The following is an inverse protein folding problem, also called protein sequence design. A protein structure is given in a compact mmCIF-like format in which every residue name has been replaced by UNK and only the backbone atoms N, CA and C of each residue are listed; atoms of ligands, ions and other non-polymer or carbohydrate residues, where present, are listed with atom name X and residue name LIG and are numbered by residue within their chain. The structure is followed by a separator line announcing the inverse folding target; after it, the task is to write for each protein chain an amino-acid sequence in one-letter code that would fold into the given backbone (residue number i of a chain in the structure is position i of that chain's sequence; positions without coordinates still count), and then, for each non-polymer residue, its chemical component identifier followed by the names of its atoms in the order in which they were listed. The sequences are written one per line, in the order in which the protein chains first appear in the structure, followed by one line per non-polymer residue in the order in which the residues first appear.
data_IF_496102592826
#
_entry.id   IF_496102592826
#
_cell.length_a   1.000
_cell.length_b   1.000
_cell.length_c   1.000
_cell.angle_alpha   90.00
_cell.angle_beta   90.00
_cell.angle_gamma   90.00
#
_symmetry.space_group_name_H-M   'P 1'
#
loop_
_entity.id
_entity.type
_entity.pdbx_description
1 polymer ?
#
# COMPACT_ATOMS: atom_id res chain seq x y z
N UNK A 1 -27.26 23.34 -7.75
CA UNK A 1 -26.99 22.19 -6.67
C UNK A 1 -28.01 21.99 -5.54
N UNK A 2 -29.03 21.53 -5.92
CA UNK A 2 -29.83 21.39 -5.17
C UNK A 2 -29.89 20.39 -4.47
N UNK A 3 -29.24 20.27 -3.34
CA UNK A 3 -29.44 19.40 -2.40
C UNK A 3 -30.62 18.58 -2.39
N UNK A 4 -31.65 16.85 -2.44
CA UNK A 4 -32.85 16.99 -1.51
C UNK A 4 -32.99 17.05 -0.65
N UNK A 5 -33.93 17.79 0.45
CA UNK A 5 -34.21 18.38 2.02
C UNK A 5 -35.38 17.11 1.65
N UNK A 6 -35.21 16.37 2.68
CA UNK A 6 -36.88 15.43 3.40
C UNK A 6 -36.64 15.59 5.04
N UNK A 7 -38.17 16.36 5.03
CA UNK A 7 -38.55 16.38 6.62
C UNK A 7 -39.27 15.41 6.76
N UNK A 8 -38.19 14.57 7.75
CA UNK A 8 -39.07 13.60 8.58
C UNK A 8 -39.45 13.97 9.92
N UNK A 9 -40.21 13.25 10.94
CA UNK A 9 -40.62 13.49 12.19
C UNK A 9 -40.61 11.87 12.54
N UNK A 10 -39.98 11.71 13.51
CA UNK A 10 -39.34 10.52 14.51
C UNK A 10 -39.33 10.60 15.49
N UNK A 11 -40.20 9.55 16.33
CA UNK A 11 -40.35 9.08 17.99
C UNK A 11 -38.91 8.55 17.97
N UNK A 12 -38.75 8.87 19.46
CA UNK A 12 -37.18 8.64 19.93
C UNK A 12 -38.05 7.61 21.16
N UNK A 13 -36.92 6.52 21.45
CA UNK A 13 -37.56 5.80 22.68
C UNK A 13 -37.77 6.51 23.64
N UNK A 14 -36.75 7.29 23.88
CA UNK A 14 -36.97 8.14 25.12
C UNK A 14 -37.96 9.16 25.48
N UNK A 15 -38.57 9.78 24.74
CA UNK A 15 -40.16 10.53 24.64
C UNK A 15 -41.10 10.33 23.53
N UNK A 16 -42.53 10.75 23.93
CA UNK A 16 -43.68 10.50 23.70
C UNK A 16 -43.89 11.49 22.25
N UNK A 17 -43.30 12.31 22.51
CA UNK A 17 -43.34 13.53 21.20
C UNK A 17 -42.91 13.47 20.11
N UNK A 18 -43.36 13.73 18.88
CA UNK A 18 -42.28 13.58 17.61
C UNK A 18 -41.78 14.95 17.59
N UNK A 19 -40.29 14.60 17.47
CA UNK A 19 -39.30 15.29 16.90
C UNK A 19 -38.87 15.67 15.50
N UNK A 20 -39.27 17.05 14.72
CA UNK A 20 -38.88 16.94 13.05
C UNK A 20 -37.46 17.38 12.89
N UNK A 21 -36.81 16.60 11.93
CA UNK A 21 -35.40 16.50 11.72
C UNK A 21 -35.36 16.97 10.13
N UNK A 22 -34.48 17.45 9.85
CA UNK A 22 -34.55 17.92 7.99
C UNK A 22 -32.90 17.31 7.77
N UNK A 23 -33.03 15.93 6.66
CA UNK A 23 -32.28 14.80 6.48
C UNK A 23 -31.86 15.70 4.80
N UNK A 24 -30.34 16.65 4.78
CA UNK A 24 -30.26 16.43 3.70
C UNK A 24 -28.79 15.04 3.06
N UNK A 25 -29.22 14.96 1.44
CA UNK A 25 -28.34 13.65 1.21
C UNK A 25 -27.37 14.60 0.50
N UNK A 26 -26.13 14.17 0.60
CA UNK A 26 -25.23 14.99 0.05
C UNK A 26 -23.93 13.16 -0.53
N UNK A 27 -24.65 13.30 -1.89
CA UNK A 27 -24.06 12.34 -2.21
C UNK A 27 -22.71 12.67 -3.18
N UNK A 28 -21.34 12.13 -2.55
CA UNK A 28 -19.83 12.96 -3.28
C UNK A 28 -19.32 11.29 -3.91
N UNK A 29 -19.04 11.64 -5.12
CA UNK A 29 -18.06 10.95 -6.06
C UNK A 29 -16.97 11.08 -6.10
N UNK A 30 -15.92 9.89 -5.24
CA UNK A 30 -14.51 9.85 -5.03
C UNK A 30 -13.89 9.54 -6.19
N UNK A 31 -12.98 10.22 -7.32
CA UNK A 31 -12.23 9.54 -8.44
C UNK A 31 -10.85 9.65 -7.99
N UNK A 32 -10.48 8.09 -8.36
CA UNK A 32 -9.25 7.63 -7.26
C UNK A 32 -8.21 7.50 -8.01
N UNK A 33 -8.76 7.66 -9.28
CA UNK A 33 -7.45 7.18 -10.68
C UNK A 33 -5.90 8.37 -10.19
N UNK A 34 -6.28 9.17 -10.13
CA UNK A 34 -4.74 9.89 -9.52
C UNK A 34 -3.55 9.42 -8.80
N UNK A 35 -4.51 9.02 -7.43
CA UNK A 35 -3.74 7.96 -6.06
C UNK A 35 -3.36 6.50 -7.03
N UNK A 36 -3.66 5.92 -7.94
CA UNK A 36 -4.18 4.33 -8.12
C UNK A 36 -2.63 4.53 -8.81
N UNK A 37 -2.58 5.89 -9.85
CA UNK A 37 -1.06 5.35 -11.11
C UNK A 37 -0.10 6.21 -10.08
N UNK A 38 -0.03 7.27 -9.10
CA UNK A 38 1.36 7.03 -8.15
C UNK A 38 1.44 6.09 -7.48
N UNK A 39 0.67 5.07 -7.27
CA UNK A 39 1.08 3.88 -6.58
C UNK A 39 2.08 2.97 -7.80
N UNK A 40 1.08 2.70 -8.72
CA UNK A 40 1.64 1.61 -10.11
C UNK A 40 2.99 1.94 -9.57
N UNK A 41 3.77 3.44 -10.51
CA UNK A 41 5.24 3.51 -10.76
C UNK A 41 5.96 3.37 -9.78
N UNK A 42 6.34 3.65 -8.92
CA UNK A 42 6.80 2.99 -7.33
C UNK A 42 6.73 1.69 -7.53
N UNK A 43 5.83 0.61 -7.50
CA UNK A 43 5.76 -0.69 -7.31
C UNK A 43 6.49 -1.14 -8.91
N UNK A 44 6.61 -0.28 -10.11
CA UNK A 44 7.56 -0.89 -11.33
C UNK A 44 8.85 -0.55 -10.84
N UNK A 45 8.67 0.80 -10.66
CA UNK A 45 10.78 0.85 -10.47
C UNK A 45 11.26 0.21 -9.08
N UNK A 46 10.47 -0.23 -7.99
CA UNK A 46 10.99 -1.47 -7.09
C UNK A 46 11.31 -2.51 -7.97
N UNK A 47 10.83 -3.30 -8.92
CA UNK A 47 10.97 -4.40 -9.57
C UNK A 47 12.19 -4.12 -10.54
N UNK A 48 12.16 -2.87 -11.22
CA UNK A 48 13.92 -2.83 -12.51
C UNK A 48 14.65 -2.85 -11.17
N UNK A 49 14.70 -2.14 -10.38
CA UNK A 49 15.78 -2.05 -9.26
C UNK A 49 16.48 -3.61 -8.69
N UNK A 50 15.48 -4.29 -8.56
CA UNK A 50 15.49 -5.65 -7.72
C UNK A 50 16.37 -6.27 -8.97
N UNK A 51 16.17 -6.27 -10.56
CA UNK A 51 16.81 -6.72 -11.51
C UNK A 51 18.51 -6.45 -11.36
N UNK A 52 18.45 -4.93 -11.33
CA UNK A 52 19.69 -4.41 -11.42
C UNK A 52 20.74 -4.70 -9.95
N UNK A 53 19.83 -5.10 -9.34
CA UNK A 53 21.01 -5.72 -8.06
C UNK A 53 21.40 -7.28 -8.36
N UNK A 54 20.22 -7.82 -8.98
CA UNK A 54 21.27 -9.25 -9.38
C UNK A 54 22.57 -8.96 -10.91
N UNK A 55 22.28 -7.72 -11.60
CA UNK A 55 23.17 -7.87 -12.38
C UNK A 55 24.33 -7.67 -12.12
N UNK A 56 24.35 -6.72 -10.85
CA UNK A 56 25.59 -5.73 -10.41
C UNK A 56 26.86 -6.98 -9.56
N UNK A 57 27.75 -7.43 -10.50
CA UNK A 57 28.58 -8.55 -9.47
C UNK A 57 29.26 -7.98 -8.16
N UNK A 58 29.21 -8.87 -7.21
CA UNK A 58 29.32 -8.84 -5.57
C UNK A 58 30.15 -8.42 -5.02
N UNK A 59 31.01 -7.63 -5.85
CA UNK A 59 32.82 -7.31 -5.31
C UNK A 59 32.67 -6.52 -4.75
N UNK A 60 32.18 -5.15 -4.71
CA UNK A 60 31.43 -3.58 -4.24
C UNK A 60 30.78 -4.11 -3.30
N UNK A 61 31.34 -3.32 -2.04
CA UNK A 61 30.33 -3.23 -0.74
C UNK A 61 29.08 -2.31 -1.12
N UNK A 62 28.73 -1.47 -2.12
CA UNK A 62 27.82 -0.75 -2.79
C UNK A 62 27.06 -1.68 -2.96
N UNK A 63 26.90 -3.07 -3.08
CA UNK A 63 25.39 -4.05 -3.77
C UNK A 63 24.75 -3.81 -2.43
N UNK A 64 25.29 -4.03 -0.63
CA UNK A 64 24.23 -3.58 0.55
C UNK A 64 23.94 -2.14 0.75
N UNK A 65 24.63 -1.29 0.33
CA UNK A 65 24.14 0.16 0.53
C UNK A 65 23.03 0.10 -0.54
N UNK A 66 22.70 -0.35 -1.92
CA UNK A 66 21.47 -0.35 -2.54
C UNK A 66 20.70 -1.13 -2.16
N UNK A 67 20.96 -2.29 -1.45
CA UNK A 67 19.52 -3.06 -0.89
C UNK A 67 19.67 -2.35 0.39
N UNK A 68 19.68 -1.90 1.02
CA UNK A 68 19.45 -1.01 2.08
C UNK A 68 18.15 0.13 1.84
N UNK A 69 18.92 1.15 0.94
CA UNK A 69 18.39 2.07 -0.13
C UNK A 69 16.67 1.46 -0.48
N UNK A 70 17.08 0.56 -1.39
CA UNK A 70 15.39 0.08 -1.73
C UNK A 70 14.65 -0.37 -0.35
N UNK A 71 15.13 -1.19 0.99
CA UNK A 71 14.49 -1.81 2.27
C UNK A 71 13.50 -0.38 2.45
N UNK A 72 14.34 0.44 2.82
CA UNK A 72 13.99 2.26 3.45
C UNK A 72 13.17 2.82 2.39
N UNK A 73 13.44 2.86 1.37
CA UNK A 73 12.16 3.26 0.09
C UNK A 73 10.47 2.42 0.22
N UNK A 74 11.02 0.97 0.23
CA UNK A 74 9.79 0.27 0.87
C UNK A 74 8.96 0.72 1.75
N UNK A 75 9.89 0.66 3.02
CA UNK A 75 9.26 1.15 4.43
C UNK A 75 8.52 2.18 4.12
N UNK A 76 8.67 3.38 3.16
CA UNK A 76 8.18 4.74 3.28
C UNK A 76 6.78 4.47 2.45
N UNK A 77 7.03 3.91 1.09
CA UNK A 77 6.09 3.32 0.52
C UNK A 77 4.64 2.40 1.35
N UNK A 78 4.86 1.82 2.28
CA UNK A 78 4.33 1.16 2.96
C UNK A 78 3.60 1.95 3.83
N UNK A 79 3.95 2.86 4.52
CA UNK A 79 3.88 3.88 5.73
C UNK A 79 2.73 4.85 4.84
N UNK A 80 3.35 5.45 3.65
CA UNK A 80 2.16 6.11 2.60
C UNK A 80 0.94 5.22 2.76
N UNK A 81 0.77 4.38 2.12
CA UNK A 81 -0.12 3.42 2.04
C UNK A 81 -1.01 3.43 3.38
N UNK A 82 -0.37 3.37 4.57
CA UNK A 82 -1.15 2.63 5.58
C UNK A 82 -1.78 4.05 6.13
N UNK A 83 -1.53 5.10 5.46
CA UNK A 83 -2.51 6.39 5.84
C UNK A 83 -3.18 7.15 5.06
N UNK A 84 -3.09 6.48 3.75
CA UNK A 84 -4.65 6.92 3.24
C UNK A 84 -4.78 6.04 2.91
N UNK A 85 -5.07 4.81 3.39
CA UNK A 85 -6.00 3.60 3.49
C UNK A 85 -6.74 3.83 4.89
N UNK A 86 -8.01 4.48 4.85
CA UNK A 86 -8.49 3.85 6.16
C UNK A 86 -8.40 2.53 6.91
N UNK A 87 -8.73 2.66 7.99
CA UNK A 87 -8.70 1.25 8.57
C UNK A 87 -9.89 0.71 8.68
N UNK A 88 -10.64 0.70 7.56
CA UNK A 88 -12.24 0.31 7.47
C UNK A 88 -12.08 -1.07 6.84
N UNK A 89 -13.06 -1.60 7.60
CA UNK A 89 -12.93 -3.38 7.01
C UNK A 89 -14.72 -3.81 6.43
N UNK A 90 -15.10 -2.24 6.19
CA UNK A 90 -17.01 -2.32 5.96
C UNK A 90 -17.21 -2.31 4.92
N UNK A 91 -16.21 -2.42 3.19
CA UNK A 91 -17.44 -2.20 2.40
C UNK A 91 -15.99 -2.65 1.15
N UNK A 92 -15.68 -3.73 0.84
CA UNK A 92 -14.82 -4.27 -0.52
C UNK A 92 -15.51 -4.06 -1.43
N UNK A 93 -15.40 -2.72 -1.92
CA UNK A 93 -15.59 -2.35 -3.66
C UNK A 93 -14.67 -2.04 -4.42
N UNK A 94 -14.20 -2.30 -5.96
CA UNK A 94 -13.09 -2.37 -6.78
C UNK A 94 -11.42 -1.96 -5.88
N UNK A 95 -11.82 -0.74 -5.24
CA UNK A 95 -10.42 -0.14 -4.28
C UNK A 95 -9.82 -0.95 -3.19
N UNK A 96 -10.70 -2.18 -2.94
CA UNK A 96 -10.21 -2.94 -1.94
C UNK A 96 -9.49 -4.56 -2.91
N UNK A 97 -9.61 -4.91 -4.38
CA UNK A 97 -9.59 -5.71 -5.47
C UNK A 97 -7.98 -5.28 -5.93
N UNK A 98 -7.93 -3.70 -5.97
CA UNK A 98 -6.35 -3.26 -6.42
C UNK A 98 -5.68 -3.23 -4.93
N UNK A 99 -5.92 -2.81 -3.64
CA UNK A 99 -5.14 -3.10 -2.21
C UNK A 99 -4.69 -4.30 -2.29
N UNK A 100 -5.63 -5.21 -2.46
CA UNK A 100 -5.13 -6.96 -2.10
C UNK A 100 -4.06 -6.84 -3.03
N UNK A 101 -4.04 -6.78 -4.24
CA UNK A 101 -2.97 -7.01 -5.98
C UNK A 101 -1.92 -6.30 -5.26
N UNK A 102 -1.85 -4.28 -4.58
CA UNK A 102 -0.73 -4.21 -4.40
C UNK A 102 0.34 -4.35 -3.02
N UNK A 103 -1.34 -4.99 -2.05
CA UNK A 103 -0.24 -6.08 -0.46
C UNK A 103 0.44 -7.06 -1.03
N UNK A 104 0.31 -7.79 -2.28
CA UNK A 104 0.75 -9.34 -2.84
C UNK A 104 2.06 -8.81 -3.52
N UNK A 105 1.95 -7.82 -3.97
CA UNK A 105 2.92 -7.22 -4.89
C UNK A 105 4.27 -6.36 -3.73
N UNK A 106 4.03 -6.04 -2.85
CA UNK A 106 4.80 -5.59 -1.47
C UNK A 106 5.25 -6.76 -1.29
N UNK A 107 4.41 -7.30 -0.74
CA UNK A 107 4.95 -8.64 -0.40
C UNK A 107 6.22 -9.50 -0.61
N UNK A 108 5.59 -9.47 -2.08
CA UNK A 108 6.53 -10.45 -2.86
C UNK A 108 8.18 -9.60 -3.09
N UNK A 109 8.02 -8.09 -2.64
CA UNK A 109 9.20 -7.23 -3.08
C UNK A 109 10.08 -7.50 -1.74
N UNK A 110 9.48 -7.50 -0.58
CA UNK A 110 9.91 -7.75 0.70
C UNK A 110 10.61 -8.69 1.06
N UNK A 111 10.04 -10.43 0.30
CA UNK A 111 10.89 -11.72 -0.01
C UNK A 111 11.87 -11.49 -0.36
N UNK A 112 11.69 -10.78 -1.95
CA UNK A 112 12.85 -11.14 -2.79
C UNK A 112 14.09 -9.80 -2.05
N UNK A 113 13.85 -8.71 -1.53
CA UNK A 113 15.03 -7.93 -0.91
C UNK A 113 15.63 -8.56 0.40
N UNK A 114 14.79 -9.58 0.85
CA UNK A 114 15.23 -10.48 2.61
C UNK A 114 16.19 -11.27 1.82
N UNK A 115 15.36 -12.29 0.55
CA UNK A 115 16.48 -13.21 -0.26
C UNK A 115 17.85 -12.60 -0.88
N UNK A 116 17.85 -11.56 -0.99
CA UNK A 116 19.28 -10.52 -1.77
C UNK A 116 20.13 -10.42 -0.64
N UNK A 117 19.29 -9.82 0.36
CA UNK A 117 20.26 -9.38 1.85
C UNK A 117 20.87 -10.89 2.57
N UNK A 118 20.10 -12.10 2.36
CA UNK A 118 20.30 -13.60 2.96
C UNK A 118 21.65 -14.09 1.98
N UNK A 119 21.02 -14.02 0.21
CA UNK A 119 22.58 -14.36 0.00
C UNK A 119 23.74 -13.48 -0.23
N UNK A 120 23.23 -12.20 0.07
CA UNK A 120 24.72 -11.67 0.33
C UNK A 120 25.52 -12.07 1.75
N UNK A 121 24.53 -11.87 2.64
CA UNK A 121 25.22 -12.46 4.06
C UNK A 121 25.92 -13.68 4.11
N UNK A 122 24.82 -14.40 3.06
CA UNK A 122 26.08 -16.14 3.01
C UNK A 122 27.02 -16.07 2.22
N UNK A 123 27.33 -15.11 1.18
CA UNK A 123 29.12 -14.91 1.03
C UNK A 123 29.57 -14.10 1.89
N UNK A 124 30.01 -14.44 2.99
CA UNK A 124 31.61 -15.01 2.76
C UNK A 124 32.23 -15.41 3.54
N UNK A 125 31.93 -16.84 4.48
CA UNK A 125 32.90 -17.37 5.43
C UNK A 125 32.59 -19.05 5.12
N UNK A 126 31.70 -20.08 5.16
CA UNK A 126 32.31 -21.46 4.58
C UNK A 126 31.59 -21.98 3.11
N UNK A 127 32.73 -21.64 2.61
CA UNK A 127 32.54 -22.57 1.05
C UNK A 127 34.06 -23.02 0.49
N UNK A 128 35.11 -23.94 0.78
CA UNK A 128 36.09 -24.09 -0.03
C UNK A 128 34.97 -24.35 -1.40
N UNK A 129 35.83 -23.51 -2.29
CA UNK A 129 35.95 -23.75 -4.10
C UNK A 129 35.99 -25.34 -4.21
N UNK A 130 35.04 -25.73 -4.83
CA UNK A 130 35.56 -27.46 -5.44
C UNK A 130 36.19 -27.00 -6.84
N UNK A 131 37.30 -27.64 -7.48
CA UNK A 131 37.96 -27.85 -8.49
C UNK A 131 37.03 -27.63 -9.68
#
# INVERSE_FOLDING_TARGET
MAAPATRNEKYYSCCMEPYPDITFNMTLRRKPLFYTVNLIIPCVGISGLSVVVFYLPSESGEKVSLSISILLSLTFFFLVLAEIVPSTSLAMPLLGKYLLFTMILVTLSVVFAVAVLNVHFRSPSFHKMPK
#
